data_IF_609891984960
#
_entry.id   IF_609891984960
#
_cell.length_a   1.000
_cell.length_b   1.000
_cell.length_c   1.000
_cell.angle_alpha   90.00
_cell.angle_beta   90.00
_cell.angle_gamma   90.00
#
_symmetry.space_group_name_H-M   'P 1'
#
loop_
_entity.id
_entity.type
_entity.pdbx_description
1 polymer ?
#
# COMPACT_ATOMS: atom_id res chain seq x y z
N UNK A 1 4.37 13.18 16.77
CA UNK A 1 4.93 12.03 15.97
C UNK A 1 5.08 12.85 14.45
N UNK A 2 3.94 12.99 14.25
CA UNK A 2 4.33 14.04 13.09
C UNK A 2 5.54 15.20 12.91
N UNK A 3 5.44 15.74 14.03
CA UNK A 3 6.47 16.92 13.92
C UNK A 3 7.80 16.31 14.27
N UNK A 4 8.09 14.95 14.40
CA UNK A 4 9.24 14.42 14.77
C UNK A 4 9.52 13.93 12.99
N UNK A 5 8.59 13.07 12.49
CA UNK A 5 8.49 12.74 10.79
C UNK A 5 8.58 13.78 9.86
N UNK A 6 8.06 14.89 10.40
CA UNK A 6 8.60 16.28 9.05
C UNK A 6 10.02 16.92 9.67
N UNK A 7 10.15 16.85 10.77
CA UNK A 7 11.89 17.25 10.40
C UNK A 7 12.61 16.18 10.22
N UNK A 8 12.59 14.94 10.43
CA UNK A 8 13.88 14.21 10.03
C UNK A 8 13.04 14.14 8.22
N UNK A 9 12.19 14.38 7.82
CA UNK A 9 11.76 14.14 6.43
C UNK A 9 12.27 15.56 5.48
N UNK A 10 12.77 17.21 6.97
CA UNK A 10 13.32 17.98 6.24
C UNK A 10 14.95 17.82 6.32
N UNK A 11 15.62 16.99 7.17
CA UNK A 11 16.56 16.67 7.10
C UNK A 11 17.24 15.70 5.70
N UNK A 12 16.21 14.74 5.29
CA UNK A 12 16.56 14.16 4.41
C UNK A 12 16.41 14.57 2.69
N UNK A 13 15.76 15.92 2.45
CA UNK A 13 15.61 16.26 1.29
C UNK A 13 16.60 17.56 1.46
N UNK A 14 17.82 17.85 2.42
CA UNK A 14 19.20 18.41 2.64
C UNK A 14 20.34 17.78 2.44
N UNK A 15 20.19 16.02 2.64
CA UNK A 15 21.09 14.99 3.10
C UNK A 15 20.90 14.61 0.96
N UNK A 16 19.75 14.68 0.73
CA UNK A 16 19.66 13.52 -0.80
C UNK A 16 19.91 14.48 -2.22
N UNK A 17 20.75 16.23 -1.55
CA UNK A 17 21.32 17.37 -2.56
C UNK A 17 23.17 15.99 -3.19
N UNK A 18 23.34 15.39 -2.26
CA UNK A 18 24.81 14.82 -2.48
C UNK A 18 24.71 13.83 -3.88
N UNK A 19 24.66 14.07 -4.76
CA UNK A 19 25.07 12.95 -6.00
C UNK A 19 25.30 12.07 -5.75
N UNK A 20 25.72 10.47 -5.84
CA UNK A 20 25.83 9.35 -6.42
C UNK A 20 25.58 9.33 -7.76
N UNK A 21 26.63 9.00 -8.29
CA UNK A 21 26.26 8.99 -10.38
C UNK A 21 26.42 7.13 -10.14
N UNK A 22 25.18 7.04 -10.37
CA UNK A 22 25.03 5.17 -10.76
C UNK A 22 24.74 5.19 -12.54
N UNK A 23 25.15 4.41 -12.17
CA UNK A 23 25.46 3.93 -13.99
C UNK A 23 24.02 3.38 -14.27
N UNK A 24 23.12 4.04 -14.81
CA UNK A 24 21.72 3.34 -15.37
C UNK A 24 22.19 2.62 -16.92
N UNK A 25 21.72 1.30 -16.81
CA UNK A 25 21.57 0.82 -17.88
C UNK A 25 20.26 0.71 -18.50
N UNK A 26 20.55 1.54 -19.60
CA UNK A 26 18.86 1.60 -20.19
C UNK A 26 18.88 0.30 -21.38
N UNK A 27 17.40 -0.19 -20.57
CA UNK A 27 17.11 -1.08 -21.33
C UNK A 27 16.51 0.05 -22.80
N UNK A 28 17.30 0.16 -23.85
CA UNK A 28 16.36 0.85 -24.69
C UNK A 28 15.09 -0.18 -25.37
N UNK A 29 13.93 -0.41 -25.14
CA UNK A 29 12.66 -0.87 -25.14
C UNK A 29 12.53 -0.11 -26.35
N UNK A 30 12.57 -0.43 -27.55
CA UNK A 30 12.32 0.49 -29.22
C UNK A 30 10.59 0.73 -29.38
N UNK A 31 10.17 1.98 -28.50
CA UNK A 31 8.97 2.38 -29.14
C UNK A 31 9.37 3.82 -29.74
N UNK A 32 9.69 3.85 -30.94
CA UNK A 32 9.88 4.60 -31.90
C UNK A 32 8.58 5.38 -31.39
N UNK A 33 8.30 6.49 -30.60
CA UNK A 33 7.63 7.47 -31.24
C UNK A 33 8.40 8.95 -32.10
N UNK A 34 7.47 9.02 -33.12
CA UNK A 34 8.08 10.16 -34.25
C UNK A 34 7.25 11.58 -33.69
N UNK A 35 8.15 12.17 -33.23
CA UNK A 35 7.82 13.62 -33.26
C UNK A 35 8.74 14.44 -34.14
N UNK A 36 8.12 15.42 -34.62
CA UNK A 36 8.14 16.18 -35.93
C UNK A 36 9.17 17.25 -35.53
N UNK A 37 9.69 17.58 -36.61
CA UNK A 37 10.57 19.01 -36.40
C UNK A 37 9.68 20.15 -36.40
N UNK A 38 10.24 21.04 -35.81
CA UNK A 38 9.95 22.24 -36.28
C UNK A 38 11.44 23.21 -35.75
N UNK A 39 11.32 24.17 -36.94
CA UNK A 39 12.79 25.23 -37.63
C UNK A 39 12.80 25.99 -36.35
N UNK A 40 14.16 26.51 -36.73
CA UNK A 40 14.78 27.32 -36.22
C UNK A 40 16.37 27.61 -37.22
N UNK A 41 16.66 28.63 -37.74
CA UNK A 41 17.54 28.38 -38.63
C UNK A 41 18.91 28.66 -37.65
N UNK A 42 19.95 27.78 -37.61
CA UNK A 42 21.35 28.22 -37.13
C UNK A 42 22.47 27.65 -37.73
N UNK A 43 23.52 28.25 -38.36
CA UNK A 43 24.49 27.83 -38.99
C UNK A 43 24.99 26.23 -39.02
N UNK A 44 25.16 25.43 -39.82
CA UNK A 44 25.64 24.39 -39.96
C UNK A 44 26.99 23.63 -39.55
N UNK A 45 27.30 23.53 -38.16
CA UNK A 45 28.61 23.08 -37.51
C UNK A 45 28.50 21.72 -38.14
N UNK A 46 29.18 21.05 -38.94
CA UNK A 46 29.99 19.81 -39.75
C UNK A 46 29.55 18.66 -38.70
N UNK A 47 28.32 17.99 -39.33
CA UNK A 47 28.10 16.72 -38.28
C UNK A 47 28.72 15.94 -37.92
N UNK A 48 30.05 15.65 -37.35
CA UNK A 48 30.67 14.17 -37.03
C UNK A 48 29.60 13.17 -37.52
N UNK A 49 30.64 12.24 -38.12
CA UNK A 49 29.37 11.05 -38.62
C UNK A 49 29.55 10.62 -37.73
N UNK A 50 28.01 10.58 -37.35
CA UNK A 50 27.34 9.53 -35.86
C UNK A 50 28.14 7.56 -36.22
N UNK A 51 28.93 7.40 -34.99
CA UNK A 51 29.59 6.50 -35.29
C UNK A 51 28.55 5.41 -35.52
N UNK A 52 28.43 4.16 -36.41
CA UNK A 52 27.33 2.94 -36.13
C UNK A 52 26.97 2.20 -35.30
N UNK A 53 25.64 2.76 -34.37
CA UNK A 53 25.19 1.81 -33.41
C UNK A 53 25.95 0.32 -33.40
N UNK A 54 26.97 0.21 -32.95
CA UNK A 54 27.08 -1.90 -33.01
C UNK A 54 25.78 -1.67 -32.09
N UNK A 55 25.65 -2.79 -32.68
CA UNK A 55 24.41 -3.24 -32.07
C UNK A 55 24.86 -4.50 -31.41
N UNK A 56 24.42 -4.40 -30.34
CA UNK A 56 25.16 -5.40 -29.28
C UNK A 56 23.71 -6.49 -29.68
N UNK A 57 24.16 -7.75 -29.68
CA UNK A 57 23.05 -9.08 -29.48
C UNK A 57 22.42 -8.67 -28.23
N UNK A 58 21.00 -8.66 -28.45
CA UNK A 58 20.49 -8.96 -27.65
C UNK A 58 20.25 -9.99 -26.72
N UNK A 59 21.27 -10.09 -25.53
CA UNK A 59 21.28 -11.03 -24.28
C UNK A 59 19.90 -12.56 -24.31
N UNK A 60 20.39 -13.20 -23.47
CA UNK A 60 19.20 -14.28 -23.65
C UNK A 60 18.13 -13.76 -22.74
N UNK A 61 16.68 -14.55 -23.05
CA UNK A 61 15.78 -14.02 -22.20
C UNK A 61 15.91 -14.30 -20.70
N UNK A 62 16.37 -15.73 -20.32
CA UNK A 62 17.17 -15.58 -19.27
C UNK A 62 18.21 -14.69 -18.35
N UNK A 63 19.01 -13.87 -19.05
CA UNK A 63 19.97 -12.71 -19.08
C UNK A 63 18.85 -11.45 -18.37
N UNK A 64 18.07 -11.42 -19.38
CA UNK A 64 16.90 -10.43 -19.26
C UNK A 64 15.91 -10.71 -17.90
N UNK A 65 15.64 -11.84 -17.38
CA UNK A 65 14.62 -11.98 -16.64
C UNK A 65 15.73 -11.85 -14.97
N UNK A 66 16.65 -12.41 -15.46
CA UNK A 66 18.61 -12.06 -14.10
C UNK A 66 18.00 -10.90 -13.84
N UNK A 67 18.48 -9.75 -14.91
CA UNK A 67 18.53 -8.68 -14.56
C UNK A 67 18.05 -7.73 -14.24
N UNK A 68 15.87 -7.76 -14.30
CA UNK A 68 15.47 -7.66 -13.66
C UNK A 68 14.89 -7.89 -12.42
N UNK A 69 15.12 -9.77 -11.93
CA UNK A 69 14.98 -10.22 -10.51
C UNK A 69 16.15 -9.24 -9.54
N UNK A 70 17.52 -9.03 -10.15
CA UNK A 70 18.55 -8.37 -9.49
C UNK A 70 18.10 -7.05 -9.04
N UNK A 71 17.38 -5.73 -10.35
CA UNK A 71 17.28 -4.58 -10.08
C UNK A 71 16.01 -4.65 -9.26
N UNK A 72 14.79 -5.46 -9.40
CA UNK A 72 13.92 -5.46 -7.61
C UNK A 72 13.95 -5.91 -6.49
N UNK A 73 15.12 -6.57 -6.52
CA UNK A 73 15.62 -7.15 -5.35
C UNK A 73 16.72 -6.35 -4.57
N UNK A 74 17.33 -5.49 -5.37
CA UNK A 74 18.32 -4.40 -5.25
C UNK A 74 17.28 -3.29 -4.46
N UNK A 75 16.29 -2.57 -5.57
CA UNK A 75 15.79 -1.93 -5.36
C UNK A 75 15.07 -1.77 -3.76
N UNK A 76 14.43 -3.28 -3.35
CA UNK A 76 13.77 -3.90 -2.46
C UNK A 76 14.68 -3.68 -0.96
N UNK A 77 16.09 -4.05 -1.40
CA UNK A 77 16.64 -4.17 -0.15
C UNK A 77 17.36 -2.49 0.23
N UNK A 78 17.34 -1.63 -0.53
CA UNK A 78 17.28 -0.14 -0.46
C UNK A 78 16.53 0.57 0.05
N UNK A 79 14.59 -0.28 -0.06
CA UNK A 79 13.81 0.38 -0.04
C UNK A 79 13.89 0.30 1.99
N UNK A 80 14.14 -0.89 2.46
CA UNK A 80 14.18 -1.62 3.46
C UNK A 80 14.95 -1.15 4.28
N UNK A 81 16.28 -0.63 3.97
CA UNK A 81 17.23 0.10 4.30
C UNK A 81 16.74 1.55 4.61
N UNK A 82 16.19 2.43 3.92
CA UNK A 82 15.50 3.64 4.39
C UNK A 82 14.62 3.58 5.68
N UNK A 83 14.06 2.18 5.41
CA UNK A 83 12.47 1.96 6.46
C UNK A 83 13.40 1.79 8.14
N UNK A 84 14.64 1.29 7.80
CA UNK A 84 15.49 0.83 8.82
C UNK A 84 16.39 2.13 9.36
N UNK A 85 16.63 2.98 8.70
CA UNK A 85 17.22 4.41 8.97
C UNK A 85 15.74 5.36 9.72
N UNK A 86 14.58 5.26 9.63
CA UNK A 86 13.81 6.10 10.84
C UNK A 86 13.93 5.85 11.46
N UNK A 87 14.24 4.16 12.14
CA UNK A 87 14.35 3.85 14.21
C UNK A 87 15.74 4.50 14.64
N UNK A 88 15.37 4.98 15.55
CA UNK A 88 16.35 5.95 15.96
C UNK A 88 17.71 4.89 15.87
N UNK A 89 17.48 4.18 16.89
CA UNK A 89 18.75 2.83 17.07
C UNK A 89 19.47 2.21 15.35
N UNK A 90 18.86 2.61 14.26
CA UNK A 90 19.75 2.09 12.99
C UNK A 90 20.20 3.46 12.59
N UNK A 91 18.93 4.61 12.56
CA UNK A 91 19.75 6.11 11.93
C UNK A 91 20.72 6.73 12.60
N UNK A 92 21.20 6.04 14.00
CA UNK A 92 22.87 6.61 14.41
C UNK A 92 24.13 5.85 13.92
N UNK A 93 23.70 4.70 13.09
CA UNK A 93 24.53 3.49 12.54
C UNK A 93 24.93 4.12 10.83
N UNK A 94 26.02 4.47 10.33
CA UNK A 94 26.57 4.10 8.99
C UNK A 94 25.74 3.33 8.04
N UNK A 95 24.99 3.51 7.26
CA UNK A 95 24.73 2.34 6.10
C UNK A 95 25.17 1.40 5.82
N UNK A 96 26.46 1.16 5.60
CA UNK A 96 27.15 -0.28 6.10
C UNK A 96 26.99 -0.80 7.25
N UNK A 97 27.06 -0.12 8.27
CA UNK A 97 26.98 -0.66 9.58
C UNK A 97 25.19 -1.40 9.99
N UNK A 98 24.47 -0.88 9.29
CA UNK A 98 22.93 -1.23 9.30
C UNK A 98 22.76 -2.27 8.39
N UNK A 99 23.45 -2.46 7.21
CA UNK A 99 22.90 -3.73 5.74
C UNK A 99 24.05 -5.03 6.80
N UNK A 100 25.22 -4.73 7.50
CA UNK A 100 25.89 -5.81 8.63
C UNK A 100 25.20 -6.41 9.87
N UNK A 101 24.00 -5.68 10.31
CA UNK A 101 23.72 -5.79 11.71
C UNK A 101 23.09 -7.10 11.50
N UNK A 102 23.90 -7.82 13.04
CA UNK A 102 23.10 -9.30 13.30
C UNK A 102 21.40 -9.63 12.90
N UNK A 103 21.00 -8.05 13.55
CA UNK A 103 19.46 -8.43 14.02
C UNK A 103 18.38 -7.75 12.99
N UNK A 104 19.43 -7.76 11.56
CA UNK A 104 18.22 -7.43 10.45
C UNK A 104 19.19 -8.59 9.87
N UNK A 105 20.23 -9.13 9.31
CA UNK A 105 20.77 -9.98 8.90
C UNK A 105 20.01 -11.27 8.63
N UNK A 106 20.12 -11.85 10.13
CA UNK A 106 19.16 -13.06 10.51
C UNK A 106 18.09 -12.96 10.89
N UNK A 107 17.28 -12.08 10.85
CA UNK A 107 15.84 -11.49 11.35
C UNK A 107 14.93 -12.17 9.78
N UNK A 108 14.18 -13.76 9.70
CA UNK A 108 13.34 -13.67 8.48
C UNK A 108 12.21 -13.02 8.35
N UNK A 109 12.02 -12.10 9.07
CA UNK A 109 10.87 -10.76 9.14
C UNK A 109 11.38 -10.16 8.12
N UNK A 110 12.37 -9.28 8.19
CA UNK A 110 13.22 -8.42 7.40
C UNK A 110 13.57 -8.87 5.89
N UNK A 111 13.91 -10.54 5.92
CA UNK A 111 14.23 -10.81 4.81
C UNK A 111 12.69 -11.36 3.63
N UNK A 112 11.57 -11.37 4.01
CA UNK A 112 10.05 -11.59 4.07
C UNK A 112 9.59 -10.07 3.64
N UNK A 113 10.26 -9.33 4.33
CA UNK A 113 9.51 -7.93 3.99
C UNK A 113 10.03 -7.64 2.44
N UNK A 114 11.73 -7.42 2.47
CA UNK A 114 12.41 -7.60 1.14
C UNK A 114 11.92 -8.18 0.21
N UNK A 115 10.98 -9.75 0.39
CA UNK A 115 10.96 -10.64 -0.65
C UNK A 115 9.54 -10.09 -0.96
N UNK A 116 9.14 -9.72 0.06
CA UNK A 116 7.54 -8.79 -0.37
C UNK A 116 7.50 -7.64 -1.02
N UNK A 117 8.13 -6.85 -1.08
CA UNK A 117 8.78 -5.46 -1.72
C UNK A 117 9.14 -5.95 -3.13
N UNK A 118 10.13 -6.96 -3.48
CA UNK A 118 10.21 -7.25 -4.67
C UNK A 118 9.58 -7.80 -5.60
N UNK A 119 8.67 -8.82 -5.03
CA UNK A 119 7.34 -9.37 -5.70
C UNK A 119 6.24 -8.05 -5.79
N UNK A 120 6.20 -7.02 -5.28
CA UNK A 120 5.27 -5.54 -5.33
C UNK A 120 6.13 -4.96 -6.74
N UNK A 121 7.04 -4.21 -6.39
CA UNK A 121 8.10 -3.87 -7.00
C UNK A 121 7.64 -4.46 -8.92
N UNK A 122 7.80 -5.56 -8.56
CA UNK A 122 7.76 -6.56 -10.28
C UNK A 122 6.99 -6.65 -10.94
N UNK A 123 5.63 -6.69 -9.98
CA UNK A 123 4.17 -6.77 -10.20
C UNK A 123 3.90 -5.11 -11.14
N UNK A 124 4.60 -3.95 -9.99
CA UNK A 124 4.04 -2.44 -10.47
C UNK A 124 4.64 -2.07 -11.62
N UNK A 125 5.89 -2.72 -12.03
CA UNK A 125 7.03 -2.75 -12.90
C UNK A 125 6.42 -2.99 -13.93
N UNK A 126 6.04 -4.09 -13.65
CA UNK A 126 5.33 -4.72 -15.04
C UNK A 126 4.02 -4.17 -15.89
N UNK A 127 3.04 -4.02 -14.78
CA UNK A 127 2.10 -3.17 -14.96
C UNK A 127 2.40 -1.58 -15.88
N UNK A 128 3.25 -0.86 -15.22
CA UNK A 128 3.61 0.21 -16.08
C UNK A 128 4.27 0.14 -17.17
N UNK A 129 4.74 -1.13 -17.50
CA UNK A 129 5.81 -1.43 -18.59
C UNK A 129 4.62 -1.96 -19.61
N UNK A 130 3.41 -2.16 -19.59
CA UNK A 130 1.85 -2.18 -20.20
C UNK A 130 1.82 -1.25 -20.46
N UNK A 131 2.08 0.00 -19.61
CA UNK A 131 1.79 1.70 -20.82
C UNK A 131 2.84 2.63 -20.81
N UNK A 132 3.89 1.97 -21.12
CA UNK A 132 5.01 2.27 -21.75
C UNK A 132 5.31 3.28 -20.38
N UNK A 133 5.73 2.79 -19.07
CA UNK A 133 6.62 4.03 -18.00
C UNK A 133 7.10 3.20 -17.28
N UNK A 134 7.81 2.17 -17.58
CA UNK A 134 8.77 1.05 -16.82
C UNK A 134 10.26 1.73 -16.79
N UNK A 135 10.12 2.72 -17.31
CA UNK A 135 11.98 3.45 -17.91
C UNK A 135 11.67 4.55 -16.59
N UNK A 136 12.99 5.36 -17.01
CA UNK A 136 13.12 6.58 -16.12
C UNK A 136 12.06 7.41 -17.02
N UNK A 137 11.50 8.13 -15.87
CA UNK A 137 10.59 9.29 -16.37
C UNK A 137 11.09 10.25 -17.60
N UNK A 138 12.40 10.81 -17.51
CA UNK A 138 12.98 11.56 -18.10
C UNK A 138 14.46 10.95 -18.53
N UNK A 139 15.02 12.14 -19.18
CA UNK A 139 16.28 11.50 -19.20
C UNK A 139 17.65 12.07 -17.92
N UNK A 140 16.91 13.23 -17.41
CA UNK A 140 17.25 14.04 -16.54
C UNK A 140 16.65 13.93 -14.93
N UNK A 141 15.78 12.66 -14.75
CA UNK A 141 15.20 12.24 -13.75
C UNK A 141 15.91 12.20 -12.62
N UNK A 142 15.55 13.41 -10.84
CA UNK A 142 16.13 13.42 -10.12
C UNK A 142 16.27 11.95 -9.37
N UNK A 143 17.05 11.88 -8.39
CA UNK A 143 16.98 10.99 -7.45
C UNK A 143 15.59 10.58 -6.73
N UNK A 144 15.43 11.62 -6.56
CA UNK A 144 14.26 12.04 -5.50
C UNK A 144 12.91 11.62 -6.44
N UNK A 145 12.97 11.63 -8.02
CA UNK A 145 11.72 11.56 -8.77
C UNK A 145 12.14 9.48 -8.71
N UNK A 146 13.11 9.05 -9.26
CA UNK A 146 13.52 7.57 -8.98
C UNK A 146 12.63 6.84 -7.64
N UNK A 147 13.58 7.09 -6.79
CA UNK A 147 12.99 6.76 -5.57
C UNK A 147 11.16 6.24 -5.71
N UNK A 148 10.37 7.87 -5.43
CA UNK A 148 9.57 8.01 -5.99
C UNK A 148 9.00 7.12 -6.39
N UNK A 149 9.32 7.04 -8.22
CA UNK A 149 8.61 6.17 -9.02
C UNK A 149 8.77 4.53 -8.59
N UNK A 150 10.25 4.19 -8.01
CA UNK A 150 10.69 2.63 -8.03
C UNK A 150 9.93 2.44 -6.68
N UNK A 151 10.18 2.88 -5.59
CA UNK A 151 9.50 2.88 -3.51
C UNK A 151 8.05 2.80 -3.81
N UNK A 152 7.62 3.78 -4.50
CA UNK A 152 6.89 4.61 -4.24
C UNK A 152 5.61 3.89 -5.30
N UNK A 153 5.65 4.59 -6.20
CA UNK A 153 4.51 4.16 -7.36
C UNK A 153 4.47 2.92 -7.70
N UNK A 154 5.77 1.74 -8.44
CA UNK A 154 5.82 0.39 -8.04
C UNK A 154 5.54 -0.52 -7.69
N UNK A 155 5.75 -0.17 -6.02
CA UNK A 155 5.75 -0.64 -5.34
C UNK A 155 4.20 -0.90 -4.68
N UNK A 156 3.42 -0.10 -4.74
CA UNK A 156 2.38 0.15 -4.68
C UNK A 156 1.54 -0.25 -5.26
N UNK A 157 1.40 0.31 -6.63
CA UNK A 157 0.92 0.04 -7.64
C UNK A 157 0.83 -1.84 -8.12
N UNK A 158 2.02 -2.34 -7.67
CA UNK A 158 2.20 -3.64 -7.70
C UNK A 158 1.28 -4.78 -6.50
N UNK A 159 1.25 -3.96 -5.50
CA UNK A 159 0.13 -4.58 -4.52
C UNK A 159 -0.81 -3.89 -4.84
N UNK A 160 -1.19 -2.99 -5.45
CA UNK A 160 -2.50 -3.64 -6.25
C UNK A 160 -3.00 -3.94 -7.50
N UNK A 161 -2.22 -4.54 -8.00
CA UNK A 161 -2.02 -5.64 -9.83
C UNK A 161 -2.48 -6.86 -8.42
N UNK A 162 -1.75 -7.55 -7.41
CA UNK A 162 -2.30 -8.70 -6.60
C UNK A 162 -3.30 -8.07 -5.95
N UNK A 163 -3.72 -7.50 -5.15
CA UNK A 163 -5.17 -7.57 -5.27
C UNK A 163 -6.23 -7.29 -6.12
N UNK A 164 -6.01 -6.86 -7.07
CA UNK A 164 -6.87 -7.16 -8.44
C UNK A 164 -7.02 -8.45 -8.93
N UNK A 165 -6.29 -8.69 -9.18
CA UNK A 165 -5.90 -10.41 -9.37
C UNK A 165 -6.50 -11.10 -8.21
N UNK A 166 -6.56 -11.11 -7.05
CA UNK A 166 -7.13 -11.92 -6.15
C UNK A 166 -8.94 -11.42 -6.58
N UNK A 167 -9.12 -10.43 -6.13
CA UNK A 167 -10.64 -9.50 -6.22
C UNK A 167 -11.50 -10.21 -7.82
N UNK A 168 -10.96 -10.25 -8.73
CA UNK A 168 -11.41 -11.01 -10.11
C UNK A 168 -11.21 -12.80 -9.87
N UNK A 169 -10.60 -13.04 -8.94
CA UNK A 169 -10.24 -14.51 -8.76
C UNK A 169 -11.92 -14.56 -7.91
N UNK A 170 -12.09 -13.84 -6.87
CA UNK A 170 -12.94 -14.33 -6.23
C UNK A 170 -14.34 -13.95 -6.75
N UNK A 171 -14.59 -12.56 -7.29
CA UNK A 171 -15.28 -12.37 -8.52
C UNK A 171 -15.80 -13.46 -9.26
N UNK A 172 -15.07 -14.26 -10.00
CA UNK A 172 -15.37 -15.34 -10.87
C UNK A 172 -15.91 -16.67 -10.15
N UNK A 173 -15.28 -16.65 -8.99
CA UNK A 173 -15.95 -17.82 -8.05
C UNK A 173 -17.13 -17.64 -7.69
N UNK A 174 -17.75 -15.69 -7.23
CA UNK A 174 -18.87 -16.05 -6.98
C UNK A 174 -19.63 -15.82 -7.91
N UNK A 175 -19.43 -15.91 -9.18
CA UNK A 175 -20.56 -15.59 -10.51
C UNK A 175 -20.85 -17.41 -10.97
N UNK A 176 -19.75 -18.15 -10.49
CA UNK A 176 -19.24 -19.46 -10.91
C UNK A 176 -20.68 -20.34 -9.79
N UNK A 177 -20.80 -19.80 -8.52
CA UNK A 177 -21.21 -20.32 -7.04
C UNK A 177 -22.88 -20.37 -7.54
N UNK A 178 -23.25 -22.23 -7.13
CA UNK A 178 -24.57 -21.91 -7.51
C UNK A 178 -24.96 -21.76 -6.21
N UNK A 179 -24.41 -20.88 -5.24
CA UNK A 179 -24.90 -20.35 -3.74
C UNK A 179 -26.14 -19.60 -3.37
N UNK A 180 -26.43 -19.35 -2.36
CA UNK A 180 -27.51 -18.14 -2.15
C UNK A 180 -27.19 -16.98 -2.60
N UNK A 181 -28.21 -16.41 -3.75
CA UNK A 181 -28.74 -15.39 -4.63
C UNK A 181 -27.99 -13.81 -3.68
N UNK A 182 -28.46 -14.19 -2.34
CA UNK A 182 -28.66 -12.60 -1.74
C UNK A 182 -26.89 -12.54 -1.12
N UNK A 183 -26.50 -13.61 -1.01
CA UNK A 183 -25.01 -13.76 -0.89
C UNK A 183 -23.88 -13.27 -1.65
N UNK A 184 -24.24 -13.84 -2.86
CA UNK A 184 -23.07 -14.12 -4.08
C UNK A 184 -23.36 -12.71 -5.08
N UNK A 185 -25.02 -11.63 -4.77
CA UNK A 185 -24.76 -10.55 -4.97
C UNK A 185 -24.11 -9.46 -3.87
N UNK A 186 -23.86 -9.69 -3.02
CA UNK A 186 -23.48 -9.24 -1.97
C UNK A 186 -21.54 -9.27 -2.03
N UNK A 187 -21.12 -10.30 -2.42
CA UNK A 187 -19.79 -10.65 -2.93
C UNK A 187 -19.10 -10.07 -4.19
N UNK A 188 -20.36 -10.05 -5.43
CA UNK A 188 -20.25 -9.63 -6.63
C UNK A 188 -19.57 -8.06 -6.23
N UNK A 189 -20.96 -7.47 -5.95
CA UNK A 189 -20.78 -5.77 -5.41
C UNK A 189 -19.63 -5.63 -4.98
N UNK A 190 -19.35 -6.34 -3.90
CA UNK A 190 -17.61 -6.12 -3.08
C UNK A 190 -16.84 -6.19 -4.25
N UNK A 191 -16.41 -7.17 -5.05
CA UNK A 191 -15.19 -7.13 -5.48
C UNK A 191 -15.80 -6.19 -6.64
N UNK A 192 -16.72 -6.11 -7.50
CA UNK A 192 -16.78 -4.83 -8.04
C UNK A 192 -15.93 -3.39 -7.58
N UNK A 193 -16.81 -2.95 -6.57
CA UNK A 193 -16.75 -1.71 -5.86
C UNK A 193 -14.77 -2.12 -5.30
N UNK A 194 -14.01 -2.67 -5.29
CA UNK A 194 -12.86 -2.60 -4.80
C UNK A 194 -12.13 -2.82 -5.87
N UNK A 195 -11.96 -3.90 -6.76
CA UNK A 195 -11.34 -3.28 -8.54
C UNK A 195 -11.80 -2.02 -9.07
N UNK A 196 -12.57 -1.36 -8.90
CA UNK A 196 -12.67 -0.17 -9.45
C UNK A 196 -11.75 1.14 -8.55
N UNK A 197 -11.69 0.67 -7.36
CA UNK A 197 -11.23 1.86 -6.40
C UNK A 197 -9.58 1.19 -6.66
N UNK A 198 -9.07 0.15 -6.30
CA UNK A 198 -7.62 -0.19 -7.11
C UNK A 198 -7.56 0.10 -8.71
N UNK A 199 -8.07 0.13 -9.47
CA UNK A 199 -8.10 0.63 -10.93
C UNK A 199 -7.84 2.12 -10.46
N UNK A 200 -8.89 2.78 -9.72
CA UNK A 200 -8.47 4.28 -9.50
C UNK A 200 -7.23 4.65 -9.33
N UNK A 201 -6.66 4.00 -8.06
CA UNK A 201 -5.41 4.23 -7.50
C UNK A 201 -3.98 3.82 -8.85
N UNK A 202 -4.08 2.74 -9.21
CA UNK A 202 -3.46 2.44 -10.10
C UNK A 202 -3.43 3.63 -11.54
N UNK A 203 -4.34 4.22 -11.80
CA UNK A 203 -4.85 5.25 -12.71
C UNK A 203 -3.88 6.72 -12.24
N UNK A 204 -3.76 6.73 -10.73
CA UNK A 204 -3.69 8.09 -10.19
C UNK A 204 -1.95 7.94 -10.24
N UNK A 205 -1.19 7.14 -10.16
CA UNK A 205 -0.32 6.61 -9.75
C UNK A 205 0.48 6.89 -11.44
N UNK A 206 -0.29 6.30 -12.90
CA UNK A 206 0.63 6.15 -13.84
C UNK A 206 0.17 8.12 -14.06
N UNK A 207 -0.89 8.93 -13.42
CA UNK A 207 -1.04 10.24 -14.16
C UNK A 207 -0.03 10.62 -13.62
N UNK A 208 0.21 10.28 -12.03
CA UNK A 208 1.78 11.02 -11.41
C UNK A 208 3.38 11.14 -12.00
N UNK A 209 3.52 9.90 -12.52
CA UNK A 209 4.69 9.49 -13.77
C UNK A 209 4.42 10.22 -14.35
N UNK A 210 3.17 10.39 -15.28
CA UNK A 210 3.01 11.73 -16.04
C UNK A 210 3.22 12.71 -16.28
N UNK A 211 3.14 13.52 -14.91
CA UNK A 211 2.86 14.94 -14.58
C UNK A 211 4.75 14.87 -14.17
N UNK A 212 4.75 13.96 -13.33
CA UNK A 212 6.61 14.25 -13.15
C UNK A 212 7.18 13.81 -15.15
N UNK A 213 7.03 13.43 -15.93
CA UNK A 213 7.80 13.35 -17.32
C UNK A 213 7.25 14.64 -17.64
N UNK A 214 6.62 15.56 -17.51
CA UNK A 214 6.22 16.92 -17.79
C UNK A 214 6.79 17.82 -16.96
N UNK A 215 7.51 17.87 -16.31
CA UNK A 215 8.12 18.87 -15.21
C UNK A 215 6.86 19.92 -14.55
N UNK A 216 5.66 18.92 -14.61
CA UNK A 216 4.73 19.77 -14.02
C UNK A 216 4.40 19.63 -12.16
N UNK A 217 5.40 21.15 -11.68
CA UNK A 217 5.27 20.64 -10.46
C UNK A 217 3.66 20.56 -9.61
N UNK A 218 3.02 21.81 -10.19
CA UNK A 218 1.78 22.11 -9.58
C UNK A 218 0.72 20.70 -9.64
N UNK A 219 0.60 20.17 -11.16
CA UNK A 219 -0.14 18.81 -10.98
C UNK A 219 0.64 17.72 -10.61
N UNK A 220 1.27 17.54 -10.23
CA UNK A 220 2.51 16.58 -9.64
C UNK A 220 2.37 16.71 -8.33
N UNK A 221 2.70 17.57 -7.70
CA UNK A 221 2.47 17.66 -6.10
C UNK A 221 0.72 17.49 -5.54
N UNK A 222 -0.59 18.30 -6.92
CA UNK A 222 -1.54 17.46 -6.51
C UNK A 222 -1.99 15.86 -6.72
N UNK A 223 -0.84 15.36 -7.51
CA UNK A 223 -1.09 13.88 -7.74
C UNK A 223 -0.69 13.04 -6.70
N UNK A 224 0.52 13.39 -6.19
CA UNK A 224 0.76 13.32 -5.11
C UNK A 224 0.21 13.34 -3.42
N UNK A 225 -0.33 14.93 -3.70
CA UNK A 225 -1.22 14.97 -2.49
C UNK A 225 -2.81 13.91 -2.80
N UNK A 226 -2.68 13.50 -3.66
CA UNK A 226 -3.92 12.48 -3.70
C UNK A 226 -3.42 11.20 -3.40
N UNK A 227 -2.56 10.19 -3.68
CA UNK A 227 -1.86 9.58 -3.02
C UNK A 227 -2.25 9.32 -1.49
N UNK A 228 -1.74 10.13 -0.56
CA UNK A 228 -1.66 10.63 0.67
C UNK A 228 -2.90 10.93 1.11
N UNK A 229 -3.96 11.41 0.46
CA UNK A 229 -5.54 11.78 0.81
C UNK A 229 -5.96 10.50 0.63
N UNK A 230 -5.61 9.59 -0.21
CA UNK A 230 -6.13 8.22 -0.78
C UNK A 230 -5.68 7.02 0.70
N UNK A 231 -4.75 7.16 1.25
CA UNK A 231 -4.18 6.46 2.15
C UNK A 231 -5.06 6.89 3.85
N UNK A 232 -4.75 8.30 4.06
CA UNK A 232 -5.95 8.75 4.86
C UNK A 232 -7.21 8.48 4.94
N UNK A 233 -7.58 8.60 3.82
CA UNK A 233 -9.37 8.58 3.73
C UNK A 233 -9.63 7.12 3.89
N UNK A 234 -9.32 6.07 3.55
CA UNK A 234 -8.84 5.05 3.75
C UNK A 234 -8.97 4.45 5.18
N UNK A 235 -7.80 4.79 5.60
CA UNK A 235 -7.95 4.89 7.24
C UNK A 235 -8.85 5.13 8.12
N UNK A 236 -9.38 6.60 7.96
CA UNK A 236 -10.27 7.26 8.26
C UNK A 236 -11.61 6.19 8.11
N UNK A 237 -11.71 5.99 7.22
CA UNK A 237 -13.31 5.10 7.03
C UNK A 237 -13.25 3.80 7.11
N UNK A 238 -11.96 3.13 7.30
CA UNK A 238 -11.51 1.72 8.36
C UNK A 238 -11.74 2.38 9.82
N UNK A 239 -11.28 3.42 10.55
CA UNK A 239 -11.70 3.69 12.02
C UNK A 239 -13.15 4.09 11.99
N UNK A 240 -13.70 4.58 11.14
CA UNK A 240 -15.51 4.66 11.22
C UNK A 240 -15.74 3.50 11.20
N UNK A 241 -15.44 2.64 9.94
CA UNK A 241 -16.26 1.19 9.96
C UNK A 241 -15.97 -0.01 11.43
N UNK A 242 -14.86 0.72 12.17
CA UNK A 242 -14.46 -0.41 13.28
C UNK A 242 -15.46 0.25 14.41
N UNK A 243 -15.68 1.68 14.74
CA UNK A 243 -16.50 1.93 15.42
C UNK A 243 -18.00 1.79 15.15
N UNK A 244 -18.58 1.09 14.14
CA UNK A 244 -19.96 1.19 13.97
C UNK A 244 -20.59 -0.24 14.74
N UNK A 245 -21.72 -0.45 15.19
CA UNK A 245 -22.35 -1.26 16.40
C UNK A 245 -21.96 -2.73 15.27
N UNK A 246 -22.05 -2.76 14.16
CA UNK A 246 -21.36 -4.07 13.12
C UNK A 246 -20.13 -4.35 12.95
N UNK A 247 -19.09 -3.06 12.96
CA UNK A 247 -18.19 -3.92 12.93
C UNK A 247 -17.16 -4.30 14.31
N UNK A 248 -17.72 -3.22 15.43
CA UNK A 248 -17.75 -3.69 16.93
C UNK A 248 -18.52 -4.95 17.08
N UNK A 249 -19.45 -5.63 16.87
CA UNK A 249 -20.35 -6.84 16.76
C UNK A 249 -19.38 -7.70 15.82
N UNK A 250 -18.64 -7.90 15.20
CA UNK A 250 -17.93 -8.70 14.44
C UNK A 250 -16.42 -8.50 15.17
N UNK A 251 -15.93 -7.80 15.61
CA UNK A 251 -14.47 -8.09 16.27
C UNK A 251 -15.14 -8.31 17.45
N UNK A 252 -16.15 -8.34 18.52
CA UNK A 252 -16.66 -9.48 19.77
C UNK A 252 -16.71 -10.51 19.12
N UNK A 253 -16.99 -10.70 18.23
CA UNK A 253 -17.63 -12.18 17.55
C UNK A 253 -16.03 -13.03 17.62
N UNK A 254 -14.98 -12.27 16.68
CA UNK A 254 -14.15 -13.32 16.66
C UNK A 254 -13.27 -13.16 18.03
N UNK A 255 -12.78 -12.25 18.61
CA UNK A 255 -12.42 -11.68 19.65
C UNK A 255 -12.84 -12.95 20.79
N UNK A 256 -13.78 -13.11 21.23
CA UNK A 256 -14.60 -13.97 21.60
C UNK A 256 -14.68 -15.23 21.30
N UNK A 257 -14.98 -15.96 20.17
CA UNK A 257 -15.33 -16.92 19.47
C UNK A 257 -16.98 -16.86 19.97
N UNK A 258 -17.58 -15.87 20.30
CA UNK A 258 -19.50 -16.39 20.68
C UNK A 258 -20.10 -15.50 19.83
N UNK A 259 -20.59 -16.08 19.36
CA UNK A 259 -21.59 -15.77 17.89
C UNK A 259 -22.37 -14.76 18.47
N UNK A 260 -22.86 -13.27 17.81
CA UNK A 260 -24.16 -12.58 18.53
C UNK A 260 -25.22 -13.53 19.07
N UNK A 261 -25.82 -13.05 20.34
CA UNK A 261 -27.28 -13.96 20.51
C UNK A 261 -28.14 -13.82 19.43
N UNK A 262 -28.45 -14.85 19.34
CA UNK A 262 -29.87 -15.14 17.89
C UNK A 262 -30.62 -13.83 18.05
N UNK A 263 -31.17 -13.90 16.79
CA UNK A 263 -32.34 -12.39 16.69
C UNK A 263 -33.80 -13.99 17.41
N UNK A 264 -34.82 -13.10 17.89
CA UNK A 264 -35.76 -13.79 18.90
C UNK A 264 -36.28 -14.90 17.89
N UNK A 265 -36.59 -15.10 16.88
CA UNK A 265 -36.87 -16.43 16.01
C UNK A 265 -35.98 -16.51 14.51
N UNK A 266 -34.64 -16.71 15.26
CA UNK A 266 -33.78 -16.83 14.08
C UNK A 266 -32.48 -17.71 14.61
N UNK A 267 -32.02 -18.73 13.46
CA UNK A 267 -31.08 -19.49 13.77
C UNK A 267 -29.79 -18.29 14.01
N UNK A 268 -29.04 -18.87 15.54
CA UNK A 268 -27.82 -18.04 15.16
C UNK A 268 -26.75 -17.72 13.91
N UNK A 269 -26.57 -16.99 13.69
CA UNK A 269 -25.52 -16.56 12.50
C UNK A 269 -24.26 -17.15 12.80
N UNK A 270 -24.04 -18.40 11.47
CA UNK A 270 -22.98 -18.92 11.21
C UNK A 270 -21.42 -17.82 11.58
N UNK A 271 -20.71 -18.90 12.41
CA UNK A 271 -19.62 -18.14 12.82
C UNK A 271 -18.51 -16.97 11.23
N UNK A 272 -18.53 -16.03 12.19
CA UNK A 272 -17.34 -15.24 10.32
C UNK A 272 -16.68 -16.50 10.14
N UNK A 273 -16.86 -16.57 8.87
CA UNK A 273 -15.12 -17.85 7.93
C UNK A 273 -14.36 -16.81 8.38
N UNK A 274 -12.84 -18.08 8.70
CA UNK A 274 -11.99 -17.30 9.27
C UNK A 274 -10.74 -16.60 8.47
N UNK A 275 -11.37 -16.83 6.84
CA UNK A 275 -10.71 -15.51 5.98
C UNK A 275 -10.78 -14.19 6.01
N UNK A 276 -12.17 -14.31 6.78
CA UNK A 276 -12.48 -12.32 7.30
C UNK A 276 -11.22 -12.01 8.06
N UNK A 277 -10.21 -12.83 9.01
CA UNK A 277 -9.40 -12.46 9.59
C UNK A 277 -8.53 -11.90 9.13
N UNK A 278 -8.22 -12.66 7.85
CA UNK A 278 -7.47 -12.73 7.11
C UNK A 278 -7.30 -11.14 6.37
N UNK A 279 -8.10 -10.88 5.89
CA UNK A 279 -8.55 -9.93 5.19
C UNK A 279 -8.42 -8.17 6.06
N UNK A 280 -8.63 -8.93 7.11
CA UNK A 280 -9.13 -7.57 7.89
C UNK A 280 -7.29 -7.11 8.37
N UNK A 281 -6.77 -8.59 8.88
CA UNK A 281 -5.11 -7.80 8.70
C UNK A 281 -4.67 -7.50 7.98
N UNK A 282 -4.94 -7.72 6.54
CA UNK A 282 -4.37 -7.18 5.36
C UNK A 282 -4.90 -5.81 5.50
N UNK A 283 -5.97 -5.36 5.12
CA UNK A 283 -6.73 -4.33 5.27
C UNK A 283 -6.04 -3.25 6.54
N UNK A 284 -5.72 -3.76 7.64
CA UNK A 284 -4.84 -3.09 8.79
C UNK A 284 -3.45 -2.81 8.43
N UNK A 285 -2.76 -3.82 8.02
CA UNK A 285 -1.13 -3.82 7.27
C UNK A 285 -1.58 -2.92 6.13
N UNK A 286 -2.31 -2.78 4.98
CA UNK A 286 -2.52 -1.96 4.18
C UNK A 286 -2.77 -0.76 4.29
N UNK A 287 -3.59 0.15 5.52
CA UNK A 287 -3.51 0.86 6.52
C UNK A 287 -2.32 1.67 6.96
N UNK A 288 -1.73 0.84 7.86
CA UNK A 288 -0.70 1.19 8.44
C UNK A 288 1.04 1.45 7.41
N UNK A 289 0.46 1.14 6.13
CA UNK A 289 1.66 1.36 4.51
C UNK A 289 1.39 2.61 4.15
N UNK A 290 -0.46 2.32 4.19
CA UNK A 290 -0.70 3.96 3.28
C UNK A 290 0.24 5.12 4.55
N UNK A 291 -0.17 5.38 5.48
CA UNK A 291 0.39 5.96 6.42
C UNK A 291 1.81 6.58 6.04
N UNK A 292 2.79 4.81 5.37
CA UNK A 292 4.14 5.20 5.11
C UNK A 292 4.24 5.94 4.11
N UNK A 293 3.42 5.86 3.33
CA UNK A 293 3.26 6.57 1.73
C UNK A 293 3.40 8.43 1.92
N UNK A 294 2.66 8.65 2.96
CA UNK A 294 3.11 9.64 3.36
C UNK A 294 4.29 10.30 3.46
N UNK A 295 5.22 9.48 4.23
CA UNK A 295 6.82 9.28 4.20
C UNK A 295 7.38 9.58 2.84
N UNK A 296 6.71 8.58 1.99
CA UNK A 296 7.55 8.29 0.60
C UNK A 296 7.12 9.42 -0.24
N UNK A 297 6.00 9.85 -0.14
CA UNK A 297 5.55 10.75 -1.31
C UNK A 297 6.11 12.19 -0.77
N UNK A 298 6.31 12.97 0.33
CA UNK A 298 6.28 13.88 1.00
C UNK A 298 7.63 14.49 0.01
N UNK A 299 8.79 13.85 -0.38
CA UNK A 299 9.80 14.68 -0.79
C UNK A 299 9.21 15.10 -2.18
N UNK A 300 8.27 14.46 -3.19
CA UNK A 300 8.19 14.98 -4.29
C UNK A 300 7.58 16.53 -4.01
N UNK A 301 6.98 16.54 -2.73
CA UNK A 301 6.27 17.83 -2.67
C UNK A 301 7.28 19.12 -2.38
N UNK A 302 8.62 18.69 -2.05
CA UNK A 302 9.69 19.66 -1.87
C UNK A 302 10.03 19.82 -3.36
N UNK A 303 9.79 19.27 -4.51
CA UNK A 303 10.37 19.42 -5.37
C UNK A 303 9.28 20.58 -6.57
N UNK A 304 10.41 21.63 -7.06
CA UNK A 304 9.61 22.54 -8.04
C UNK A 304 10.66 22.51 -8.76
N UNK A 305 10.06 22.60 -9.99
CA UNK A 305 11.11 23.07 -11.64
C UNK A 305 11.26 23.66 -12.04
N UNK A 306 10.82 25.05 -11.46
CA UNK A 306 10.66 26.14 -11.80
C UNK A 306 11.45 27.47 -11.08
N UNK A 307 11.15 27.06 -9.65
CA UNK A 307 11.76 27.74 -8.82
C UNK A 307 13.62 28.08 -8.33
N UNK A 308 14.03 29.37 -8.18
CA UNK A 308 15.16 29.31 -7.84
C UNK A 308 15.51 29.22 -6.83
N UNK A 309 14.35 28.80 -5.77
CA UNK A 309 14.56 28.75 -4.25
C UNK A 309 13.68 27.58 -3.80
N UNK A 310 14.49 26.90 -3.54
CA UNK A 310 13.91 25.19 -2.83
C UNK A 310 12.61 25.66 -1.57
N UNK A 311 13.24 26.22 -0.68
CA UNK A 311 12.55 26.56 0.34
C UNK A 311 11.18 27.28 0.30
N UNK A 312 10.88 28.06 -0.29
CA UNK A 312 9.23 28.55 -0.45
C UNK A 312 8.72 27.68 -1.12
N UNK A 313 9.29 26.38 -2.14
CA UNK A 313 8.80 25.83 -2.92
C UNK A 313 8.00 24.54 -2.17
N UNK A 314 9.22 23.86 -1.14
CA UNK A 314 8.76 23.37 -0.37
C UNK A 314 7.64 23.92 0.89
N UNK A 315 7.43 25.01 0.60
CA UNK A 315 6.81 25.45 2.20
C UNK A 315 5.32 25.50 1.84
N UNK A 316 4.90 25.83 0.18
CA UNK A 316 3.86 25.56 -0.24
C UNK A 316 3.27 24.39 -0.51
N UNK A 317 4.24 23.60 -0.83
CA UNK A 317 3.64 22.31 -1.33
C UNK A 317 3.30 21.87 0.30
N UNK A 318 3.51 21.54 1.20
CA UNK A 318 3.72 21.19 2.49
C UNK A 318 2.35 21.90 3.08
N UNK A 319 2.32 23.43 2.98
CA UNK A 319 0.81 23.79 2.92
C UNK A 319 -0.19 22.97 2.97
N UNK A 320 -0.22 23.01 1.63
CA UNK A 320 -1.23 22.31 0.50
C UNK A 320 -1.72 20.87 0.80
N UNK A 321 -0.67 20.00 1.45
CA UNK A 321 -0.79 18.69 1.64
C UNK A 321 -1.51 18.80 3.23
N UNK A 322 -1.10 19.89 3.96
CA UNK A 322 -1.71 19.90 5.34
C UNK A 322 -3.45 20.66 5.18
N UNK A 323 -3.25 21.75 4.36
CA UNK A 323 -4.79 22.02 3.98
C UNK A 323 -5.73 20.73 3.51
N UNK A 324 -5.03 20.29 2.80
CA UNK A 324 -6.06 18.78 1.91
C UNK A 324 -6.60 17.72 2.61
N UNK A 325 -5.50 17.54 3.58
CA UNK A 325 -5.74 16.18 4.68
C UNK A 325 -6.33 16.61 5.75
N UNK A 326 -6.44 17.99 6.27
CA UNK A 326 -7.28 18.36 7.40
C UNK A 326 -8.77 18.40 6.75
N UNK A 327 -8.88 19.32 5.81
CA UNK A 327 -10.30 19.12 5.05
C UNK A 327 -10.88 17.46 4.75
N UNK A 328 -10.01 16.95 4.08
CA UNK A 328 -10.87 15.74 3.69
C UNK A 328 -11.06 15.13 5.16
N UNK A 329 -10.24 14.87 6.41
CA UNK A 329 -10.39 14.33 7.56
C UNK A 329 -11.55 14.92 8.18
N UNK A 330 -11.77 16.28 7.88
CA UNK A 330 -13.39 16.91 8.67
C UNK A 330 -14.08 16.44 7.72
N UNK A 331 -14.66 16.85 6.37
CA UNK A 331 -15.12 15.86 5.96
C UNK A 331 -15.58 14.44 5.77
N UNK A 332 -14.69 13.38 5.97
CA UNK A 332 -14.98 11.88 6.01
C UNK A 332 -15.36 11.78 7.82
N UNK A 333 -15.17 12.66 8.30
CA UNK A 333 -15.62 12.60 9.83
C UNK A 333 -17.11 12.94 9.98
N UNK A 334 -17.54 14.62 9.46
CA UNK A 334 -18.46 15.03 9.06
C UNK A 334 -19.89 13.86 8.19
N UNK A 335 -18.90 12.67 7.36
CA UNK A 335 -19.95 11.85 6.22
C UNK A 335 -20.44 10.56 7.22
N UNK A 336 -19.00 10.34 7.94
CA UNK A 336 -19.65 9.00 8.33
C UNK A 336 -20.25 9.60 9.98
N UNK A 337 -20.24 10.50 10.92
CA UNK A 337 -21.70 10.96 11.72
C UNK A 337 -22.52 11.13 11.20
N UNK A 338 -22.99 11.68 10.08
CA UNK A 338 -23.82 11.73 9.60
C UNK A 338 -24.56 10.40 8.54
N UNK A 339 -23.73 9.58 8.28
CA UNK A 339 -24.03 8.19 7.53
C UNK A 339 -24.83 7.66 8.71
N UNK A 340 -24.04 7.46 10.09
CA UNK A 340 -24.69 6.89 11.15
C UNK A 340 -26.08 7.35 12.08
N UNK A 341 -26.72 8.55 11.09
CA UNK A 341 -27.92 9.08 11.08
C UNK A 341 -28.79 8.96 9.77
N UNK A 342 -28.20 8.52 8.86
CA UNK A 342 -29.16 8.17 8.03
C UNK A 342 -28.47 8.93 6.50
N UNK A 343 -28.45 8.18 5.47
CA UNK A 343 -27.32 9.36 4.18
C UNK A 343 -28.08 10.30 3.40
N UNK A 344 -28.47 11.83 3.83
CA UNK A 344 -29.20 12.41 2.99
C UNK A 344 -28.54 12.84 2.21
N UNK A 345 -29.45 12.68 0.70
CA UNK A 345 -28.84 12.79 -0.44
C UNK A 345 -28.19 14.51 -0.70
N UNK A 346 -28.82 15.24 -0.01
CA UNK A 346 -27.50 16.77 0.25
C UNK A 346 -25.93 16.96 0.46
N UNK A 347 -25.50 15.66 1.21
CA UNK A 347 -24.35 15.58 1.61
C UNK A 347 -23.72 15.31 -0.18
N UNK A 348 -23.71 14.68 -0.66
CA UNK A 348 -23.27 14.15 -2.24
C UNK A 348 -24.13 15.64 -2.81
N UNK A 349 -24.58 16.47 -2.73
CA UNK A 349 -24.70 17.39 -3.69
C UNK A 349 -23.70 18.68 -2.67
N UNK A 350 -23.48 18.71 -1.49
CA UNK A 350 -21.97 19.58 -0.81
C UNK A 350 -21.13 19.07 -1.10
N UNK A 351 -20.69 17.86 -1.33
CA UNK A 351 -19.06 17.72 -2.15
C UNK A 351 -18.42 18.63 -2.81
N UNK A 352 -19.10 19.22 -3.83
CA UNK A 352 -18.76 19.75 -4.71
C UNK A 352 -18.07 21.68 -4.10
N UNK A 353 -19.14 21.76 -3.29
CA UNK A 353 -19.16 22.81 -2.68
C UNK A 353 -17.64 22.60 -1.62
N UNK A 354 -17.66 21.86 -1.20
CA UNK A 354 -16.42 21.52 -0.14
C UNK A 354 -15.15 21.36 -0.89
N UNK A 355 -15.05 20.82 -1.84
CA UNK A 355 -14.25 20.48 -2.90
C UNK A 355 -13.33 21.81 -3.29
N UNK A 356 -14.31 22.95 -3.84
CA UNK A 356 -14.40 24.72 -4.72
C UNK A 356 -13.64 25.32 -3.18
N UNK A 357 -14.40 25.15 -1.69
CA UNK A 357 -14.01 25.83 -0.84
C UNK A 357 -12.53 25.18 -0.37
N UNK A 358 -12.02 24.14 -0.52
CA UNK A 358 -10.81 23.26 0.09
C UNK A 358 -9.60 24.21 -0.81
N UNK A 359 -10.18 24.24 -2.00
CA UNK A 359 -9.17 24.71 -3.62
C UNK A 359 -8.98 25.80 -3.26
N UNK A 360 -9.77 26.80 -2.77
CA UNK A 360 -10.09 28.55 -2.30
C UNK A 360 -8.85 28.55 -1.73
N UNK A 361 -8.60 28.07 -0.28
CA UNK A 361 -7.97 27.24 0.97
C UNK A 361 -6.56 26.99 0.21
N UNK A 362 -6.34 26.00 -0.80
CA UNK A 362 -5.25 25.32 -1.20
C UNK A 362 -4.21 26.56 -1.67
N UNK A 363 -5.42 27.47 -2.91
CA UNK A 363 -4.66 28.18 -3.77
C UNK A 363 -4.65 30.36 -3.49
N UNK A 364 -5.61 30.31 -2.21
CA UNK A 364 -6.13 31.71 -2.09
C UNK A 364 -6.63 32.27 -3.21
N UNK A 365 -6.53 33.64 -3.27
CA UNK A 365 -7.56 34.42 -3.85
C UNK A 365 -7.49 34.49 -5.97
N UNK A 366 -6.10 33.63 -6.22
CA UNK A 366 -5.75 33.52 -7.58
C UNK A 366 -6.16 31.99 -7.99
N UNK A 367 -7.42 31.31 -8.24
CA UNK A 367 -7.94 30.29 -8.70
C UNK A 367 -7.99 30.90 -10.04
N UNK A 368 -7.33 30.21 -10.36
CA UNK A 368 -7.04 29.43 -11.86
C UNK A 368 -7.72 27.96 -12.15
N UNK A 369 -8.07 27.77 -13.30
CA UNK A 369 -9.05 26.39 -13.73
C UNK A 369 -7.59 25.76 -13.43
N UNK A 370 -7.04 25.69 -13.84
CA UNK A 370 -5.77 25.00 -13.85
C UNK A 370 -5.38 24.22 -11.98
N UNK A 371 -5.27 25.06 -11.16
CA UNK A 371 -5.54 25.11 -9.99
C UNK A 371 -6.20 24.45 -9.34
N UNK A 372 -7.22 24.90 -10.16
CA UNK A 372 -9.23 24.24 -9.48
C UNK A 372 -9.02 22.44 -9.67
N UNK A 373 -8.73 22.07 -11.25
CA UNK A 373 -8.34 20.84 -11.32
C UNK A 373 -7.25 20.14 -10.52
N UNK A 374 -6.26 20.87 -10.31
CA UNK A 374 -5.22 20.38 -9.26
C UNK A 374 -5.89 19.84 -7.96
N UNK A 375 -6.89 20.89 -7.27
CA UNK A 375 -7.49 20.89 -6.12
C UNK A 375 -8.58 19.73 -6.25
N UNK A 376 -8.55 19.48 -7.68
CA UNK A 376 -10.24 18.72 -7.19
C UNK A 376 -9.20 17.48 -7.36
N UNK A 377 -8.25 16.93 -8.56
CA UNK A 377 -7.63 16.22 -8.03
C UNK A 377 -7.04 15.16 -6.86
N UNK A 378 -6.58 16.24 -6.33
CA UNK A 378 -6.21 15.82 -4.62
C UNK A 378 -6.95 15.58 -4.09
N UNK A 379 -8.13 16.48 -3.87
CA UNK A 379 -8.96 15.73 -2.83
C UNK A 379 -10.52 14.66 -3.19
N UNK A 380 -10.33 14.17 -4.94
CA UNK A 380 -11.02 13.17 -5.22
C UNK A 380 -11.09 11.79 -4.50
N UNK A 381 -10.26 11.59 -4.31
CA UNK A 381 -9.88 10.07 -3.10
C UNK A 381 -10.95 10.62 -1.94
N UNK A 382 -11.24 11.12 -1.15
CA UNK A 382 -11.71 11.93 -0.06
C UNK A 382 -13.67 11.65 -1.00
N UNK A 383 -13.78 12.45 -1.73
CA UNK A 383 -14.93 12.44 -2.26
C UNK A 383 -15.71 10.81 -3.25
N UNK A 384 -14.82 10.21 -3.44
CA UNK A 384 -14.90 8.71 -4.20
C UNK A 384 -15.27 7.83 -2.84
N UNK A 385 -13.58 7.51 -2.07
CA UNK A 385 -14.13 6.66 -0.50
C UNK A 385 -15.27 7.64 -0.09
N UNK A 386 -15.41 8.41 -0.06
CA UNK A 386 -16.09 9.40 1.00
C UNK A 386 -17.39 8.80 0.45
N UNK A 387 -17.99 8.99 -0.77
CA UNK A 387 -19.12 8.53 -1.55
C UNK A 387 -19.47 7.43 -1.46
N UNK A 388 -18.46 6.07 -1.69
CA UNK A 388 -18.24 5.10 -1.39
C UNK A 388 -18.93 4.35 -0.50
N UNK A 389 -18.43 5.09 0.69
CA UNK A 389 -18.54 4.15 2.20
C UNK A 389 -19.80 5.55 2.51
N UNK A 390 -20.39 5.62 2.06
CA UNK A 390 -21.38 6.56 2.40
C UNK A 390 -22.96 6.25 1.60
N UNK A 391 -22.70 5.47 -0.02
CA UNK A 391 -23.36 4.48 -0.69
C UNK A 391 -23.48 2.86 -0.19
N UNK A 392 -22.28 2.49 0.21
CA UNK A 392 -22.14 1.37 0.95
C UNK A 392 -22.74 1.15 2.29
N UNK A 393 -22.48 2.05 2.85
CA UNK A 393 -22.59 2.05 4.67
C UNK A 393 -21.60 1.36 5.27
N UNK A 394 -22.43 0.48 6.51
CA UNK A 394 -21.82 -0.40 6.94
C UNK A 394 -21.30 -1.83 6.09
N UNK A 395 -22.42 -1.31 5.57
CA UNK A 395 -22.58 -2.80 4.17
C UNK A 395 -21.15 -2.83 3.93
N UNK A 396 -20.68 -1.46 3.50
CA UNK A 396 -19.47 -1.93 2.75
C UNK A 396 -18.09 -2.45 3.72
N UNK A 397 -18.50 -2.59 4.83
CA UNK A 397 -17.94 -3.79 6.13
C UNK A 397 -18.21 -4.72 5.59
N UNK A 398 -19.58 -5.16 5.63
CA UNK A 398 -19.87 -6.97 5.57
C UNK A 398 -19.97 -7.27 3.80
N UNK A 399 -19.54 -6.15 2.94
CA UNK A 399 -19.33 -6.47 1.47
C UNK A 399 -18.01 -6.86 1.62
N UNK A 400 -16.73 -5.90 2.36
CA UNK A 400 -15.23 -6.08 2.55
C UNK A 400 -15.55 -7.55 3.31
N UNK A 401 -16.38 -8.10 3.96
CA UNK A 401 -15.77 -9.10 4.72
C UNK A 401 -16.49 -10.60 4.34
N UNK A 402 -17.28 -10.15 3.06
CA UNK A 402 -17.79 -11.34 2.09
C UNK A 402 -16.86 -11.87 1.48
N UNK A 403 -15.66 -11.78 1.42
CA UNK A 403 -14.44 -11.97 0.84
C UNK A 403 -13.34 -13.14 1.20
N UNK A 404 -14.47 -13.51 2.38
CA UNK A 404 -13.99 -14.89 3.25
C UNK A 404 -14.47 -16.10 3.37
N UNK A 405 -15.32 -16.68 2.92
CA UNK A 405 -16.04 -18.04 3.15
C UNK A 405 -15.16 -18.75 2.04
N UNK A 406 -13.99 -18.71 1.57
CA UNK A 406 -13.13 -19.32 0.54
C UNK A 406 -12.77 -20.58 1.26
N UNK A 407 -12.49 -21.74 1.21
CA UNK A 407 -12.02 -23.29 1.20
C UNK A 407 -10.86 -23.03 0.76
N UNK A 408 -9.87 -21.87 -0.53
CA UNK A 408 -8.91 -22.71 -0.95
C UNK A 408 -7.67 -22.38 -0.11
N UNK A 409 -7.88 -22.12 1.29
CA UNK A 409 -6.18 -21.89 1.94
C UNK A 409 -6.32 -23.00 2.36
N UNK A 410 -7.05 -23.90 2.59
CA UNK A 410 -6.75 -25.59 3.26
C UNK A 410 -5.19 -26.18 2.34
N UNK A 411 -5.03 -26.06 0.91
CA UNK A 411 -3.65 -26.58 0.37
C UNK A 411 -2.31 -25.44 0.98
N UNK A 412 -2.31 -24.12 1.17
CA UNK A 412 -1.68 -23.78 1.47
C UNK A 412 -1.29 -24.01 3.04
N UNK A 413 -2.47 -24.99 4.10
CA UNK A 413 -1.91 -25.38 5.21
C UNK A 413 -0.93 -26.40 5.29
N UNK A 414 -1.38 -27.23 4.01
CA UNK A 414 -0.77 -28.43 4.04
C UNK A 414 0.99 -28.13 3.44
N UNK A 415 0.86 -27.07 2.89
CA UNK A 415 2.28 -26.66 1.97
C UNK A 415 2.96 -26.23 3.63
N UNK A 416 2.83 -26.28 4.47
CA UNK A 416 3.63 -25.80 6.04
C UNK A 416 3.55 -27.23 6.64
N UNK A 417 4.21 -28.21 6.21
CA UNK A 417 4.38 -29.21 7.10
C UNK A 417 4.82 -28.84 8.30
N UNK A 418 3.84 -28.54 9.72
CA UNK A 418 4.56 -28.41 11.03
C UNK A 418 5.92 -29.47 11.69
N UNK A 419 5.56 -30.20 10.79
CA UNK A 419 6.76 -31.40 11.76
C UNK A 419 8.14 -30.52 10.44
N UNK A 420 8.82 -30.25 9.65
CA UNK A 420 9.68 -29.30 8.66
C UNK A 420 10.10 -28.40 9.48
N UNK A 421 9.23 -27.46 10.03
CA UNK A 421 9.61 -26.36 11.15
C UNK A 421 9.88 -26.68 12.30
N UNK A 422 9.56 -27.93 13.01
CA UNK A 422 10.20 -28.85 13.94
C UNK A 422 11.23 -29.53 13.81
N UNK A 423 11.69 -29.81 12.44
CA UNK A 423 12.57 -30.50 12.58
C UNK A 423 14.01 -29.80 12.10
N UNK A 424 13.87 -28.43 11.22
CA UNK A 424 14.71 -27.11 11.17
C UNK A 424 15.02 -26.88 12.69
N UNK A 425 13.91 -26.44 13.44
CA UNK A 425 14.23 -26.05 14.65
C UNK A 425 15.11 -27.00 15.73
N UNK A 426 14.68 -28.01 15.91
CA UNK A 426 15.76 -29.16 16.05
C UNK A 426 16.82 -29.60 15.73
N UNK A 427 17.32 -29.11 14.65
CA UNK A 427 18.43 -29.22 13.16
C UNK A 427 19.44 -28.16 14.25
N UNK A 428 18.83 -26.76 13.96
CA UNK A 428 19.29 -25.22 14.14
C UNK A 428 19.77 -25.40 16.24
N UNK A 429 18.68 -26.28 17.03
CA UNK A 429 18.98 -26.41 18.11
C UNK A 429 20.40 -27.27 18.15
N UNK A 430 20.35 -28.32 17.74
CA UNK A 430 21.59 -29.29 17.76
C UNK A 430 22.99 -28.58 17.55
N UNK A 431 22.68 -27.60 16.52
CA UNK A 431 24.10 -26.79 15.89
C UNK A 431 24.67 -25.88 16.84
N UNK A 432 23.67 -25.22 17.54
CA UNK A 432 23.96 -24.31 18.50
C UNK A 432 24.33 -24.85 19.87
N UNK A 433 24.45 -25.90 20.00
CA UNK A 433 24.56 -26.69 21.48
C UNK A 433 23.34 -26.43 22.28
N UNK A 434 22.32 -26.24 22.11
CA UNK A 434 21.09 -26.01 22.75
C UNK A 434 20.14 -26.75 23.02
N UNK A 435 20.02 -27.93 23.83
CA UNK A 435 19.43 -29.45 24.20
C UNK A 435 18.13 -29.15 24.60
N UNK A 436 17.50 -28.77 23.11
CA UNK A 436 16.26 -28.87 23.18
C UNK A 436 15.83 -30.31 22.85
N UNK A 437 15.46 -30.90 23.77
CA UNK A 437 14.65 -32.63 23.30
C UNK A 437 13.49 -32.60 22.35
N UNK A 438 13.22 -33.46 21.74
CA UNK A 438 12.14 -33.36 20.84
C UNK A 438 10.44 -33.42 21.88
N UNK A 439 10.94 -34.31 23.16
CA UNK A 439 10.08 -34.30 24.04
C UNK A 439 9.62 -32.67 24.92
N UNK A 440 10.40 -32.00 24.84
CA UNK A 440 9.99 -30.26 25.48
C UNK A 440 9.35 -29.68 24.11
N UNK A 441 9.66 -29.83 22.77
CA UNK A 441 8.56 -29.11 21.90
C UNK A 441 7.51 -30.04 21.67
N UNK A 442 7.29 -31.41 21.89
CA UNK A 442 6.18 -31.40 22.04
C UNK A 442 5.05 -31.71 23.11
N UNK A 443 6.15 -31.51 24.54
CA UNK A 443 5.13 -30.79 25.65
C UNK A 443 4.30 -29.80 25.88
N UNK A 444 5.23 -28.49 24.96
CA UNK A 444 4.85 -26.99 24.80
C UNK A 444 2.91 -27.33 23.75
N UNK A 445 3.23 -28.31 22.52
CA UNK A 445 2.18 -28.25 22.20
C UNK A 445 0.34 -28.98 22.84
N UNK A 446 1.17 -29.79 24.03
CA UNK A 446 -0.38 -30.39 24.61
C UNK A 446 -0.46 -29.70 26.36
N UNK A 447 0.56 -28.56 26.12
CA UNK A 447 -0.10 -27.36 27.22
C UNK A 447 -1.25 -26.75 27.41
N UNK A 448 -1.62 -26.30 26.11
CA UNK A 448 -2.66 -25.33 25.77
C UNK A 448 -4.34 -25.99 25.32
N UNK A 449 -4.25 -27.27 25.42
CA UNK A 449 -5.41 -28.00 25.82
C UNK A 449 -6.23 -27.74 27.00
N UNK A 450 -6.69 -26.59 27.25
CA UNK A 450 -7.45 -26.04 28.56
C UNK A 450 -8.39 -27.26 28.59
N UNK A 451 -8.83 -28.20 29.04
CA UNK A 451 -9.91 -29.18 29.33
C UNK A 451 -10.49 -29.29 30.63
N UNK A 452 -11.81 -28.47 30.96
CA UNK A 452 -12.05 -28.32 32.21
C UNK A 452 -12.65 -30.15 32.73
N UNK A 453 -11.43 -30.66 33.29
CA UNK A 453 -12.11 -31.74 34.29
C UNK A 453 -12.73 -31.06 34.92
N UNK A 454 -13.53 -31.87 35.68
CA UNK A 454 -14.24 -31.44 36.81
C UNK A 454 -13.80 -32.37 38.33
N UNK A 455 -12.49 -31.45 38.68
CA UNK A 455 -13.03 -32.07 40.26
C UNK A 455 -13.99 -32.28 41.58
N UNK A 456 -14.18 -33.49 41.39
CA UNK A 456 -15.10 -34.04 42.11
C UNK A 456 -14.03 -34.14 43.99
N UNK A 457 -14.12 -33.41 44.41
CA UNK A 457 -13.28 -33.71 45.58
C UNK A 457 -14.12 -34.59 46.37
N UNK A 458 -13.27 -35.96 46.74
CA UNK A 458 -14.05 -36.82 47.16
C UNK A 458 -13.83 -36.52 48.87
N UNK A 459 -15.11 -36.88 49.62
CA UNK A 459 -15.29 -36.54 50.62
C UNK A 459 -15.68 -37.92 51.19
N UNK A 460 -15.72 -38.22 52.39
CA UNK A 460 -16.23 -39.51 53.41
C UNK A 460 -15.50 -41.01 52.58
N UNK A 461 -14.72 -41.96 53.81
CA UNK A 461 -14.88 -42.17 55.06
C UNK A 461 -13.65 -43.36 55.04
N UNK A 462 -12.75 -43.05 56.14
CA UNK A 462 -12.83 -43.79 57.44
C UNK A 462 -12.38 -45.15 57.98
N UNK A 463 -11.73 -45.63 58.94
CA UNK A 463 -11.06 -46.64 59.71
C UNK A 463 -10.96 -47.87 58.71
N UNK A 464 -9.51 -48.56 59.32
CA UNK A 464 -9.07 -48.39 59.93
C UNK A 464 -7.78 -49.38 59.85
#
# INVERSE_FOLDING_TARGET
MADILIGKSQQFCIHSAGSRSYSSHSCDNGCTSAAAADSAAGVPTKLQPQHPTVWRPMGTCGDRLNKELHFVWTESEELMLEFAEIVPFYGNMGRLQVTRHWSLRWNPLWWLSILGCAVCILLGHGFHAAVCQSGPVRSDELDVERRARIWWVYCYSGGFVGTVLTDLFSLCSALLSDGDAEERNRTVRSCEVAILIQIWYMVGDWNLLFRMSRKDTELMHAAAISRVTFGAAFLVAFVIGLLTPAGQAALEHWANGRAPPPPPHGKPPPPPPKETAITWIIRLVFCAFMVVAYLGYTPLLCLDYHAEEVREAQRRGIWKLKVALVAGVVVLAAEGFMFSRGPGLWMLAAQPFFVLGTAYLMEGSQLSWRRSLAALGALFPFVVVGSGFAACGPALWEILDAWASFDAWEPLQSWWPSDVAIAEAAAFSRREGFNLTARNVALWKHGNGGGQRTLRSGQSCLRA
#
